data_IF_617892387688
#
_entry.id   IF_617892387688
#
_cell.length_a   1.000
_cell.length_b   1.000
_cell.length_c   1.000
_cell.angle_alpha   90.00
_cell.angle_beta   90.00
_cell.angle_gamma   90.00
#
_symmetry.space_group_name_H-M   'P 1'
#
loop_
_entity.id
_entity.type
_entity.pdbx_description
1 polymer ?
#
# COMPACT_ATOMS: atom_id res chain seq x y z
N UNK A 1 1.22 22.71 36.54
CA UNK A 1 0.60 24.13 35.64
C UNK A 1 1.26 23.63 34.02
N UNK A 2 0.64 22.99 33.17
CA UNK A 2 1.02 23.27 31.73
C UNK A 2 -0.27 23.81 30.81
N UNK A 3 0.31 25.29 30.60
CA UNK A 3 -0.73 25.66 29.65
C UNK A 3 -0.87 25.77 28.10
N UNK A 4 -2.06 25.09 28.61
CA UNK A 4 -2.42 24.87 26.99
C UNK A 4 -3.13 25.32 26.32
N UNK A 5 -2.73 26.76 26.02
CA UNK A 5 -3.31 27.27 25.03
C UNK A 5 -3.61 26.46 23.61
N UNK A 6 -5.27 25.92 23.80
CA UNK A 6 -5.79 25.72 22.52
C UNK A 6 -5.58 27.13 21.81
N UNK A 7 -5.14 27.01 20.80
CA UNK A 7 -5.11 28.01 19.98
C UNK A 7 -6.39 27.79 19.34
N UNK A 8 -6.81 29.17 19.42
CA UNK A 8 -8.22 29.42 18.71
C UNK A 8 -8.20 29.60 17.39
N UNK A 9 -8.17 28.71 16.40
CA UNK A 9 -8.75 28.71 15.27
C UNK A 9 -9.31 29.63 14.27
N UNK A 10 -8.68 30.65 14.03
CA UNK A 10 -8.72 31.90 12.97
C UNK A 10 -10.10 31.28 12.19
N UNK A 11 -11.09 31.87 11.74
CA UNK A 11 -12.30 31.76 10.95
C UNK A 11 -11.11 31.95 9.87
N UNK A 12 -10.40 33.01 9.45
CA UNK A 12 -9.48 33.36 8.35
C UNK A 12 -8.71 31.78 7.97
N UNK A 13 -7.95 31.46 8.74
CA UNK A 13 -7.33 29.79 8.42
C UNK A 13 -8.46 28.78 8.04
N UNK A 14 -9.64 28.87 8.33
CA UNK A 14 -10.31 27.77 8.46
C UNK A 14 -10.78 27.86 7.24
N UNK A 15 -11.41 29.24 6.68
CA UNK A 15 -12.03 29.62 5.12
C UNK A 15 -10.89 29.39 3.84
N UNK A 16 -9.40 30.01 4.48
CA UNK A 16 -8.73 29.70 3.36
C UNK A 16 -8.02 27.76 3.27
N UNK A 17 -7.87 27.08 4.47
CA UNK A 17 -7.93 25.74 3.81
C UNK A 17 -9.24 25.28 3.20
N UNK A 18 -10.40 25.53 3.74
CA UNK A 18 -11.54 25.35 2.37
C UNK A 18 -11.25 25.56 1.08
N UNK A 19 -11.16 26.72 1.02
CA UNK A 19 -10.79 27.18 -0.61
C UNK A 19 -9.25 26.58 -1.21
N UNK A 20 -8.62 26.39 -0.81
CA UNK A 20 -7.36 25.40 -1.01
C UNK A 20 -8.36 23.93 -1.24
N UNK A 21 -8.76 23.26 -0.44
CA UNK A 21 -9.26 22.05 -0.58
C UNK A 21 -10.18 21.91 -2.01
N UNK A 22 -10.99 23.05 -1.58
CA UNK A 22 -12.20 23.17 -2.94
C UNK A 22 -10.97 23.17 -4.28
N UNK A 23 -10.29 24.23 -4.42
CA UNK A 23 -9.23 24.03 -5.47
C UNK A 23 -8.48 22.88 -6.00
N UNK A 24 -7.98 21.69 -4.60
CA UNK A 24 -7.09 21.21 -5.30
C UNK A 24 -8.05 19.86 -5.44
N UNK A 25 -9.63 19.57 -5.17
CA UNK A 25 -10.45 18.42 -5.37
C UNK A 25 -10.99 19.28 -6.86
N UNK A 26 -11.30 20.66 -7.42
CA UNK A 26 -11.58 20.50 -8.80
C UNK A 26 -10.22 20.61 -9.60
N UNK A 27 -8.94 20.19 -9.32
CA UNK A 27 -8.04 20.58 -10.36
C UNK A 27 -8.14 18.91 -10.35
N UNK A 28 -8.03 18.48 -9.55
CA UNK A 28 -7.92 16.85 -9.03
C UNK A 28 -8.35 16.21 -9.21
N UNK A 29 -10.15 16.14 -9.45
CA UNK A 29 -11.27 15.71 -9.68
C UNK A 29 -10.90 14.14 -10.63
N UNK A 30 -10.56 14.10 -11.49
CA UNK A 30 -10.04 13.05 -12.76
C UNK A 30 -9.00 11.98 -11.90
N UNK A 31 -7.87 12.56 -11.62
CA UNK A 31 -7.19 11.26 -11.26
C UNK A 31 -7.69 10.65 -9.65
N UNK A 32 -8.50 11.79 -8.62
CA UNK A 32 -8.96 10.93 -7.69
C UNK A 32 -10.07 9.80 -7.74
N UNK A 33 -11.43 10.39 -8.56
CA UNK A 33 -12.30 9.69 -9.06
C UNK A 33 -11.88 8.57 -9.45
N UNK A 34 -10.50 8.48 -10.43
CA UNK A 34 -9.94 7.01 -10.90
C UNK A 34 -9.54 6.16 -9.86
N UNK A 35 -8.47 6.91 -9.16
CA UNK A 35 -7.64 6.29 -7.64
C UNK A 35 -9.18 5.22 -7.25
N UNK A 36 -9.90 6.39 -6.56
CA UNK A 36 -10.76 5.39 -5.85
C UNK A 36 -12.10 4.14 -6.57
N UNK A 37 -12.38 4.92 -7.81
CA UNK A 37 -12.95 3.88 -8.59
C UNK A 37 -11.97 2.70 -8.92
N UNK A 38 -10.87 2.63 -9.22
CA UNK A 38 -9.83 1.41 -9.09
C UNK A 38 -9.44 0.75 -7.94
N UNK A 39 -9.68 1.45 -6.75
CA UNK A 39 -9.61 0.52 -5.69
C UNK A 39 -10.78 0.24 -5.10
N UNK A 40 -11.98 0.26 -5.40
CA UNK A 40 -13.11 -0.14 -5.50
C UNK A 40 -13.21 -1.39 -6.70
N UNK A 41 -13.76 -1.08 -7.63
CA UNK A 41 -13.35 -2.14 -8.83
C UNK A 41 -12.38 -3.46 -8.97
N UNK A 42 -10.96 -2.64 -8.70
CA UNK A 42 -10.01 -3.80 -8.47
C UNK A 42 -10.27 -4.59 -7.34
N UNK A 43 -10.22 -5.76 -6.68
CA UNK A 43 -10.19 -6.41 -5.60
C UNK A 43 -8.31 -6.43 -5.21
N UNK A 44 -7.54 -6.27 -6.25
CA UNK A 44 -6.31 -6.26 -5.71
C UNK A 44 -6.02 -4.74 -4.91
N UNK A 45 -6.69 -4.00 -5.21
CA UNK A 45 -6.29 -2.42 -4.53
C UNK A 45 -7.04 -2.23 -3.41
N UNK A 46 -8.35 -3.09 -2.88
CA UNK A 46 -9.15 -3.28 -2.01
C UNK A 46 -8.45 -2.48 -0.55
N UNK A 47 -7.15 -2.79 -0.28
CA UNK A 47 -6.42 -1.86 0.65
C UNK A 47 -6.34 -0.72 0.58
N UNK A 48 -6.01 0.08 -0.70
CA UNK A 48 -6.04 1.53 -0.94
C UNK A 48 -7.33 2.46 -0.23
N UNK A 49 -8.15 1.70 -0.04
CA UNK A 49 -9.09 2.37 0.65
C UNK A 49 -9.39 3.07 2.13
N UNK A 50 -8.50 1.94 2.26
CA UNK A 50 -7.89 2.39 4.28
C UNK A 50 -6.62 3.40 4.05
N UNK A 51 -6.05 3.75 3.29
CA UNK A 51 -4.86 4.68 3.07
C UNK A 51 -5.39 5.79 3.61
N UNK A 52 -6.45 6.71 3.23
CA UNK A 52 -6.45 8.02 3.68
C UNK A 52 -6.65 7.86 4.98
N UNK A 53 -7.54 7.38 5.50
CA UNK A 53 -7.89 7.08 6.65
C UNK A 53 -6.47 6.54 7.73
N UNK A 54 -6.06 5.97 7.52
CA UNK A 54 -4.27 5.84 8.21
C UNK A 54 -3.31 6.83 8.00
N UNK A 55 -3.42 7.62 6.48
CA UNK A 55 -2.83 9.01 6.28
C UNK A 55 -3.16 10.11 7.52
N UNK A 56 -4.61 9.55 7.80
CA UNK A 56 -5.44 11.34 8.52
C UNK A 56 -5.07 10.93 9.40
N UNK A 57 -5.54 9.66 10.64
CA UNK A 57 -5.01 9.88 11.40
C UNK A 57 -3.57 9.62 12.28
N UNK A 58 -2.12 9.42 11.37
CA UNK A 58 -0.86 9.70 11.47
C UNK A 58 -0.88 10.83 11.48
N UNK A 59 -1.41 12.13 10.75
CA UNK A 59 -1.37 13.53 10.63
C UNK A 59 -1.89 13.92 11.83
N UNK A 60 -2.65 14.13 12.03
CA UNK A 60 -3.75 13.95 13.75
C UNK A 60 -3.07 13.42 15.04
N UNK A 61 -2.44 13.01 14.45
CA UNK A 61 -1.66 12.46 15.85
C UNK A 61 0.23 13.33 15.65
N UNK A 62 0.91 13.45 14.57
CA UNK A 62 2.16 14.39 14.57
C UNK A 62 1.31 15.81 14.47
N UNK A 63 0.14 16.37 14.74
CA UNK A 63 -0.61 17.55 14.36
C UNK A 63 -0.37 18.08 15.99
N UNK A 64 -0.26 17.49 17.19
CA UNK A 64 0.00 17.48 18.11
C UNK A 64 1.27 17.97 18.36
N UNK A 65 1.73 17.52 17.89
CA UNK A 65 3.29 18.12 18.08
C UNK A 65 4.20 18.63 16.95
N UNK A 66 3.67 19.73 16.24
CA UNK A 66 4.02 20.41 15.66
C UNK A 66 4.77 21.79 16.08
N UNK A 67 5.56 22.44 15.94
CA UNK A 67 6.21 23.73 16.43
C UNK A 67 5.51 24.39 15.28
N UNK A 68 4.74 25.85 15.57
CA UNK A 68 4.26 26.37 15.09
C UNK A 68 5.23 27.85 15.87
N UNK A 69 6.35 27.75 15.42
CA UNK A 69 7.77 28.92 15.56
C UNK A 69 6.99 30.19 15.15
N UNK A 70 7.21 31.27 15.22
CA UNK A 70 6.40 32.57 14.53
C UNK A 70 7.96 33.11 13.26
N UNK A 71 9.34 32.71 13.37
CA UNK A 71 9.89 33.26 12.53
C UNK A 71 11.17 32.44 12.19
N UNK A 72 10.43 32.07 11.27
CA UNK A 72 12.22 31.29 10.16
C UNK A 72 11.90 32.26 8.91
N UNK A 73 13.32 32.42 8.17
CA UNK A 73 13.55 32.97 7.14
C UNK A 73 12.53 31.94 6.11
N UNK A 74 11.95 31.76 5.71
CA UNK A 74 11.62 31.11 4.52
C UNK A 74 12.47 31.02 3.45
N UNK A 75 12.56 29.67 3.11
CA UNK A 75 13.22 29.60 1.38
C UNK A 75 12.06 29.04 0.70
N UNK A 76 11.02 30.10 0.41
CA UNK A 76 10.06 30.18 -0.43
C UNK A 76 9.87 29.30 -1.77
N UNK A 77 11.22 29.69 -2.24
CA UNK A 77 11.51 29.05 -3.50
C UNK A 77 11.96 27.33 -3.67
N UNK A 78 11.53 26.77 -2.83
CA UNK A 78 11.51 25.45 -2.90
C UNK A 78 10.53 24.34 -3.06
N UNK A 79 9.56 25.02 -2.02
CA UNK A 79 7.94 24.88 -2.25
C UNK A 79 7.10 25.13 -3.16
N UNK A 80 7.25 26.40 -3.58
CA UNK A 80 7.29 26.77 -5.08
C UNK A 80 7.48 26.10 -6.07
N UNK A 81 8.65 25.66 -6.39
CA UNK A 81 8.93 24.82 -7.13
C UNK A 81 8.31 23.43 -7.32
N UNK A 82 7.93 22.99 -6.04
CA UNK A 82 7.58 21.67 -5.99
C UNK A 82 6.36 21.90 -6.19
N UNK A 83 5.46 22.92 -6.74
CA UNK A 83 4.15 23.42 -7.10
C UNK A 83 4.16 23.14 -7.86
N UNK A 84 5.08 24.17 -8.81
CA UNK A 84 4.59 24.53 -9.88
C UNK A 84 5.16 23.25 -10.92
N UNK A 85 6.10 22.07 -10.53
CA UNK A 85 6.71 20.80 -11.10
C UNK A 85 5.23 19.88 -10.66
N UNK A 86 4.16 19.89 -9.52
CA UNK A 86 3.13 18.72 -9.28
C UNK A 86 2.04 19.66 -10.12
N UNK A 87 1.52 20.89 -10.83
CA UNK A 87 1.00 21.39 -11.46
C UNK A 87 1.15 21.21 -13.16
N UNK A 88 2.88 21.60 -13.66
CA UNK A 88 3.00 20.96 -14.39
C UNK A 88 2.54 19.63 -15.40
N UNK A 89 3.06 18.50 -14.47
CA UNK A 89 3.06 17.22 -14.23
C UNK A 89 1.26 16.70 -14.67
N UNK A 90 0.25 17.37 -13.75
CA UNK A 90 -0.70 17.39 -13.69
C UNK A 90 -1.46 17.59 -14.89
N UNK A 91 -0.88 19.12 -15.50
CA UNK A 91 -1.49 19.48 -17.06
C UNK A 91 -1.46 18.24 -17.73
N UNK A 92 0.24 17.44 -18.30
CA UNK A 92 0.42 16.81 -18.54
C UNK A 92 -0.23 15.71 -18.99
N UNK A 93 -0.09 15.29 -17.45
CA UNK A 93 -0.84 13.90 -17.48
C UNK A 93 -2.35 14.14 -18.01
N UNK A 94 -3.24 15.08 -17.30
CA UNK A 94 -4.68 14.83 -17.45
C UNK A 94 -4.37 15.30 -18.85
N UNK A 95 -3.51 15.48 -19.84
CA UNK A 95 -4.56 15.88 -21.14
C UNK A 95 -3.58 14.48 -22.01
N UNK A 96 -2.90 13.56 -21.58
CA UNK A 96 -2.38 12.38 -21.89
C UNK A 96 -3.25 11.28 -21.30
N UNK A 97 -4.19 11.26 -20.36
CA UNK A 97 -4.71 10.51 -19.29
C UNK A 97 -4.40 9.51 -18.39
N UNK A 98 -2.77 9.93 -17.86
CA UNK A 98 -1.84 9.41 -17.51
C UNK A 98 -2.68 9.23 -15.51
N UNK A 99 -3.30 8.83 -15.45
CA UNK A 99 -4.32 9.25 -14.29
C UNK A 99 -3.37 9.02 -12.86
N UNK A 100 -2.32 7.60 -12.69
CA UNK A 100 -1.61 7.51 -11.79
C UNK A 100 -0.71 8.03 -11.27
N UNK A 101 0.38 9.38 -12.41
CA UNK A 101 1.39 10.04 -12.46
C UNK A 101 0.33 11.25 -11.91
N UNK A 102 -0.48 11.44 -12.18
CA UNK A 102 -1.44 12.65 -11.75
C UNK A 102 -1.77 12.44 -10.73
N UNK A 103 -1.74 11.13 -10.21
CA UNK A 103 -2.52 11.01 -8.41
C UNK A 103 -1.25 11.57 -8.03
N UNK A 104 -0.01 10.77 -8.14
CA UNK A 104 1.11 11.57 -7.65
C UNK A 104 1.46 12.77 -7.83
N UNK A 105 1.33 13.38 -8.52
CA UNK A 105 1.44 15.36 -8.72
C UNK A 105 0.57 15.73 -7.58
N UNK A 106 -0.58 14.72 -7.09
CA UNK A 106 -1.43 15.71 -6.38
C UNK A 106 -0.82 15.62 -4.91
N UNK A 107 -0.24 14.14 -4.69
CA UNK A 107 0.25 14.03 -3.61
C UNK A 107 1.82 15.00 -2.93
N UNK A 108 2.27 15.29 -4.06
CA UNK A 108 3.77 16.13 -4.12
C UNK A 108 3.08 17.35 -3.82
N UNK A 109 1.84 17.95 -4.28
CA UNK A 109 1.24 19.44 -4.11
C UNK A 109 0.74 19.55 -2.72
N UNK A 110 0.18 18.34 -2.60
CA UNK A 110 -0.39 18.54 -0.75
C UNK A 110 1.05 18.62 0.05
N UNK A 111 2.04 17.79 -0.42
CA UNK A 111 2.99 17.83 0.80
C UNK A 111 3.88 19.24 -0.03
N UNK A 112 3.86 20.08 -0.93
CA UNK A 112 4.30 21.46 -1.23
C UNK A 112 3.89 22.52 -0.24
N UNK A 113 1.95 22.40 -0.28
CA UNK A 113 1.58 23.37 0.46
C UNK A 113 1.95 23.36 1.92
N UNK A 114 2.39 21.90 2.97
CA UNK A 114 1.87 21.49 3.97
C UNK A 114 3.69 22.13 3.94
N UNK A 115 4.36 22.13 3.12
CA UNK A 115 5.96 22.77 3.35
C UNK A 115 6.04 24.26 3.18
N UNK A 116 5.11 24.94 2.29
CA UNK A 116 4.44 26.28 1.83
C UNK A 116 4.37 27.06 3.65
N UNK A 117 2.90 26.54 4.01
CA UNK A 117 2.20 27.16 5.33
C UNK A 117 3.03 26.55 6.65
N UNK A 118 3.44 25.35 6.50
CA UNK A 118 3.86 25.15 7.98
C UNK A 118 5.74 24.56 8.41
N UNK A 119 6.15 25.61 7.38
CA UNK A 119 8.11 24.98 6.87
C UNK A 119 8.36 23.95 6.56
N UNK A 120 9.89 23.60 6.94
CA UNK A 120 10.42 22.51 6.48
C UNK A 120 10.37 21.63 7.29
N UNK A 121 10.28 22.30 8.32
CA UNK A 121 10.64 20.76 9.92
C UNK A 121 9.00 20.57 10.05
N UNK A 122 8.08 21.18 10.27
CA UNK A 122 6.83 20.09 9.86
C UNK A 122 6.50 19.65 9.03
N UNK A 123 6.90 20.13 7.58
CA UNK A 123 6.73 19.64 6.54
C UNK A 123 6.98 18.09 6.39
N UNK A 124 8.58 18.32 6.74
CA UNK A 124 9.65 17.04 7.30
C UNK A 124 8.63 15.93 8.34
N UNK A 125 8.03 16.38 9.11
CA UNK A 125 7.58 15.37 10.30
C UNK A 125 6.05 14.82 9.72
N UNK A 126 5.40 15.32 8.85
CA UNK A 126 4.50 14.98 8.00
C UNK A 126 4.81 14.42 6.87
N UNK A 127 5.96 14.49 6.59
CA UNK A 127 6.31 13.54 4.98
C UNK A 127 5.92 12.09 5.05
N UNK A 128 6.00 11.46 5.69
CA UNK A 128 5.64 9.98 5.85
C UNK A 128 3.92 9.46 5.81
N UNK A 129 3.54 10.93 6.79
CA UNK A 129 1.65 10.07 6.22
C UNK A 129 1.31 11.11 5.07
N UNK A 130 1.85 12.10 4.22
CA UNK A 130 1.79 12.41 3.06
C UNK A 130 2.37 11.50 1.85
N UNK A 131 3.04 11.07 1.97
CA UNK A 131 4.02 9.75 0.79
C UNK A 131 3.56 8.61 1.31
N UNK A 132 2.74 8.35 1.92
CA UNK A 132 2.11 6.71 2.65
C UNK A 132 0.78 6.95 1.69
N UNK A 133 0.00 8.03 1.12
CA UNK A 133 -0.73 7.91 0.27
C UNK A 133 -0.08 7.74 -0.79
N UNK A 134 0.95 7.22 -1.56
CA UNK A 134 1.16 6.62 -2.58
C UNK A 134 1.07 5.52 -2.74
N UNK A 135 1.20 4.94 -1.58
CA UNK A 135 0.67 3.01 -1.47
C UNK A 135 -0.71 3.03 -2.16
N UNK A 136 -1.74 3.47 -2.51
CA UNK A 136 -3.12 3.57 -2.76
C UNK A 136 -3.09 3.64 -3.97
N UNK A 137 -2.12 4.42 -4.51
CA UNK A 137 -2.45 4.54 -6.34
C UNK A 137 -2.23 3.52 -7.02
N UNK A 138 -3.42 3.31 -7.90
CA UNK A 138 -3.28 1.74 -8.70
C UNK A 138 -2.18 2.14 -9.76
N UNK A 139 -1.00 1.23 -9.68
CA UNK A 139 -0.31 0.87 -11.07
C UNK A 139 -1.23 0.38 -12.34
N UNK A 140 -0.43 1.17 -13.54
CA UNK A 140 -1.26 0.33 -14.93
C UNK A 140 -0.75 -0.80 -14.77
N UNK A 141 -2.07 -1.71 -15.50
CA UNK A 141 -2.12 -2.99 -15.51
C UNK A 141 -1.06 -3.77 -16.16
N UNK A 142 -0.38 -3.26 -17.23
CA UNK A 142 1.10 -3.81 -17.58
C UNK A 142 2.22 -4.25 -16.73
N UNK A 143 2.09 -3.51 -15.59
CA UNK A 143 3.25 -3.29 -14.81
C UNK A 143 2.51 -4.57 -13.59
N UNK A 144 1.37 -4.62 -13.00
CA UNK A 144 1.09 -5.65 -12.73
C UNK A 144 1.23 -6.78 -13.45
N UNK A 145 0.64 -7.56 -14.99
CA UNK A 145 0.57 -8.39 -15.09
C UNK A 145 2.28 -8.94 -15.68
N UNK A 146 3.02 -8.11 -16.08
CA UNK A 146 4.49 -8.12 -16.21
C UNK A 146 5.35 -8.62 -14.66
N UNK A 147 4.48 -7.97 -13.63
CA UNK A 147 5.20 -9.07 -11.84
C UNK A 147 4.45 -9.91 -11.74
N UNK A 148 3.34 -10.04 -11.85
CA UNK A 148 2.35 -11.15 -11.58
C UNK A 148 2.49 -12.65 -12.24
N UNK A 149 2.96 -12.22 -13.74
CA UNK A 149 2.98 -13.54 -14.91
C UNK A 149 3.67 -14.27 -14.09
N UNK A 150 5.24 -13.97 -13.66
CA UNK A 150 6.16 -15.06 -12.90
C UNK A 150 5.68 -15.59 -11.75
N UNK A 151 4.71 -15.18 -11.16
CA UNK A 151 4.60 -15.20 -9.62
C UNK A 151 3.48 -16.58 -9.88
N UNK A 152 2.51 -15.84 -10.93
CA UNK A 152 1.70 -17.40 -11.44
C UNK A 152 2.30 -18.86 -11.55
N UNK A 153 3.30 -18.56 -12.57
CA UNK A 153 3.92 -19.62 -12.99
C UNK A 153 4.85 -20.34 -11.82
N UNK A 154 5.65 -19.45 -11.30
CA UNK A 154 5.94 -20.28 -9.55
C UNK A 154 5.09 -20.75 -8.55
N UNK A 155 4.14 -20.07 -8.73
CA UNK A 155 2.78 -21.23 -7.70
C UNK A 155 2.28 -22.25 -8.36
N UNK A 156 1.99 -22.07 -9.59
CA UNK A 156 1.59 -23.29 -10.46
C UNK A 156 2.42 -24.95 -10.17
N UNK A 157 4.07 -24.33 -10.59
CA UNK A 157 4.92 -24.80 -10.52
C UNK A 157 5.13 -25.83 -9.29
N UNK A 158 5.19 -24.61 -8.22
CA UNK A 158 5.46 -25.72 -7.10
C UNK A 158 4.31 -26.11 -6.08
N UNK A 159 3.25 -25.69 -6.41
CA UNK A 159 1.99 -26.59 -5.75
C UNK A 159 1.88 -27.61 -6.64
N UNK A 160 2.15 -27.61 -7.68
CA UNK A 160 2.13 -28.91 -9.09
C UNK A 160 3.09 -29.83 -7.73
N UNK A 161 4.13 -29.32 -7.69
CA UNK A 161 5.68 -30.35 -7.14
C UNK A 161 4.86 -31.11 -5.30
N UNK A 162 4.21 -29.85 -5.01
CA UNK A 162 3.84 -30.20 -3.63
C UNK A 162 2.79 -30.92 -3.74
N UNK A 163 1.90 -30.79 -4.63
CA UNK A 163 0.69 -31.66 -5.00
C UNK A 163 1.17 -33.27 -5.33
N UNK A 164 2.33 -33.25 -5.68
CA UNK A 164 2.63 -35.12 -6.72
C UNK A 164 3.02 -35.74 -5.20
N UNK A 165 4.02 -35.27 -4.32
CA UNK A 165 4.35 -35.27 -2.98
C UNK A 165 3.46 -35.98 -2.56
N UNK A 166 2.28 -35.13 -2.31
CA UNK A 166 0.84 -35.84 -1.21
C UNK A 166 0.02 -36.60 -1.60
N UNK A 167 0.61 -37.14 -3.09
CA UNK A 167 0.18 -38.28 -4.10
C UNK A 167 -1.13 -38.11 -4.73
N UNK A 168 -1.39 -37.10 -5.04
CA UNK A 168 -2.43 -35.95 -6.07
C UNK A 168 -2.01 -36.03 -7.25
N UNK A 169 -2.65 -36.80 -8.06
CA UNK A 169 -2.28 -36.54 -9.57
C UNK A 169 -3.26 -35.47 -10.27
N UNK A 170 -2.15 -34.19 -10.43
CA UNK A 170 -1.94 -33.14 -10.98
C UNK A 170 -0.73 -33.32 -12.21
N UNK A 171 -1.33 -32.56 -13.30
CA UNK A 171 -0.25 -31.69 -14.50
C UNK A 171 -0.50 -30.44 -14.83
N UNK A 172 0.65 -30.01 -14.79
CA UNK A 172 0.37 -28.66 -15.06
C UNK A 172 0.63 -28.41 -16.36
N UNK A 173 -0.09 -27.15 -16.98
CA UNK A 173 0.31 -26.74 -18.38
C UNK A 173 0.52 -25.07 -17.96
N UNK A 174 1.52 -24.73 -17.85
CA UNK A 174 1.42 -22.96 -17.85
C UNK A 174 1.12 -23.06 -16.61
N UNK A 175 -0.16 -22.14 -16.21
CA UNK A 175 -0.62 -21.59 -15.21
C UNK A 175 -1.80 -22.52 -14.87
N UNK A 176 -2.08 -23.39 -15.86
CA UNK A 176 -3.34 -24.68 -15.57
C UNK A 176 -2.71 -25.87 -14.52
N UNK A 177 -3.83 -26.05 -13.91
CA UNK A 177 -3.39 -27.42 -13.51
C UNK A 177 -4.64 -28.22 -13.52
N UNK A 178 -4.11 -29.25 -14.21
CA UNK A 178 -5.13 -30.36 -14.14
C UNK A 178 -5.25 -31.29 -13.54
N UNK A 179 -6.32 -31.35 -13.03
CA UNK A 179 -6.66 -32.82 -11.85
C UNK A 179 -8.02 -33.51 -12.22
N UNK A 180 -8.29 -34.59 -11.82
CA UNK A 180 -9.00 -35.49 -12.39
C UNK A 180 -10.37 -35.17 -12.01
N UNK A 181 -10.60 -34.14 -11.06
CA UNK A 181 -11.94 -33.33 -10.99
C UNK A 181 -12.37 -31.97 -11.77
N UNK A 182 -10.86 -31.89 -12.54
CA UNK A 182 -11.27 -30.47 -13.70
C UNK A 182 -10.08 -29.68 -13.53
N UNK A 183 -9.78 -28.71 -13.99
CA UNK A 183 -8.66 -27.63 -13.96
C UNK A 183 -8.85 -26.46 -13.16
N UNK A 184 -7.68 -26.22 -12.61
CA UNK A 184 -7.47 -25.11 -11.63
C UNK A 184 -7.16 -24.15 -12.49
N UNK A 185 -7.30 -22.98 -12.85
CA UNK A 185 -6.33 -21.62 -13.41
C UNK A 185 -5.89 -21.05 -12.28
N UNK A 186 -4.87 -21.09 -12.40
CA UNK A 186 -3.81 -19.99 -11.44
C UNK A 186 -4.44 -18.37 -11.96
N UNK A 187 -5.11 -17.84 -12.03
CA UNK A 187 -5.58 -16.34 -12.73
C UNK A 187 -4.71 -15.37 -11.38
N UNK A 188 -5.51 -13.98 -12.33
CA UNK A 188 -5.57 -12.73 -11.42
C UNK A 188 -5.51 -13.32 -9.69
N UNK A 189 -6.84 -13.39 -9.53
CA UNK A 189 -7.08 -13.67 -7.84
C UNK A 189 -6.20 -14.64 -7.09
N UNK A 190 -5.65 -15.84 -8.22
CA UNK A 190 -4.28 -16.16 -7.63
C UNK A 190 -2.62 -15.46 -7.55
N UNK A 191 -2.78 -14.56 -8.01
CA UNK A 191 -1.24 -14.09 -8.63
C UNK A 191 -0.69 -14.08 -7.12
N UNK A 192 -0.98 -13.42 -6.02
CA UNK A 192 -0.43 -13.07 -4.70
C UNK A 192 -0.15 -11.70 -4.92
N UNK A 193 -0.50 -10.90 -5.75
CA UNK A 193 -0.79 -9.80 -6.06
C UNK A 193 -1.58 -8.84 -4.52
N UNK A 194 -2.81 -9.22 -4.31
CA UNK A 194 -3.46 -8.73 -3.50
C UNK A 194 -2.67 -8.49 -2.03
N UNK A 195 -1.94 -9.59 -1.80
CA UNK A 195 -1.82 -10.25 -0.20
C UNK A 195 -0.38 -9.36 -0.82
N UNK A 196 0.34 -8.92 -1.55
CA UNK A 196 1.85 -8.31 -1.65
C UNK A 196 1.24 -7.04 -1.19
N UNK A 197 0.19 -6.25 -1.80
CA UNK A 197 -0.13 -5.32 -1.59
C UNK A 197 -0.15 -4.60 -0.43
N UNK A 198 -1.02 -5.46 0.16
CA UNK A 198 -1.41 -5.06 1.57
C UNK A 198 -0.31 -5.56 2.46
N UNK A 199 0.35 -6.35 2.64
CA UNK A 199 1.44 -6.63 3.05
C UNK A 199 2.58 -5.62 3.17
N UNK A 200 2.81 -5.35 1.75
CA UNK A 200 3.22 -3.94 1.67
C UNK A 200 3.35 -3.02 1.89
N UNK A 201 2.11 -2.79 2.26
CA UNK A 201 1.26 -1.32 3.07
C UNK A 201 1.86 -1.74 4.39
N UNK A 202 0.92 -2.83 4.70
CA UNK A 202 1.51 -3.02 6.43
C UNK A 202 2.91 -2.82 6.63
N UNK A 203 4.15 -3.52 6.36
CA UNK A 203 5.45 -3.74 6.27
C UNK A 203 6.02 -2.11 6.17
N UNK A 204 5.00 -1.28 5.67
CA UNK A 204 5.81 0.60 4.96
C UNK A 204 4.87 0.99 6.56
N UNK A 205 3.87 1.16 7.04
CA UNK A 205 3.43 1.39 8.20
C UNK A 205 4.30 0.95 9.88
N UNK A 206 4.19 -0.50 9.43
CA UNK A 206 5.30 -1.24 10.83
C UNK A 206 6.17 -0.80 10.91
N UNK A 207 7.39 -0.61 9.60
CA UNK A 207 8.80 0.34 9.61
C UNK A 207 8.45 1.73 10.40
N UNK A 208 7.52 2.55 9.78
CA UNK A 208 7.45 3.91 10.48
C UNK A 208 6.94 3.82 11.72
N UNK A 209 6.12 3.55 12.57
CA UNK A 209 5.85 3.00 13.89
C UNK A 209 6.71 2.52 15.07
N UNK A 210 7.64 1.57 14.51
CA UNK A 210 8.39 0.51 14.92
C UNK A 210 10.11 1.63 15.09
N UNK A 211 10.39 1.68 16.17
CA UNK A 211 11.77 2.21 15.98
C UNK A 211 12.30 1.23 15.52
N UNK A 212 13.98 1.65 14.87
CA UNK A 212 14.52 1.20 14.27
C UNK A 212 15.22 1.74 13.06
N UNK A 213 16.62 1.35 12.45
CA UNK A 213 17.44 1.99 11.63
C UNK A 213 16.55 1.86 9.81
N UNK A 214 17.64 2.68 9.43
CA UNK A 214 16.54 2.93 8.37
C UNK A 214 16.75 1.72 7.43
N UNK A 215 17.98 1.32 7.26
CA UNK A 215 18.09 -0.42 6.55
C UNK A 215 17.65 -0.72 7.16
N UNK A 216 17.17 -1.60 8.33
CA UNK A 216 15.86 -2.71 9.05
C UNK A 216 14.67 -2.23 8.42
N UNK A 217 14.46 -1.46 8.32
CA UNK A 217 12.90 -0.35 7.86
C UNK A 217 13.03 -1.30 6.41
N UNK A 218 14.14 -0.88 5.75
CA UNK A 218 14.20 -1.20 4.23
C UNK A 218 13.86 -2.49 4.30
N UNK A 219 14.53 -3.32 4.98
CA UNK A 219 15.02 -4.81 4.80
C UNK A 219 13.57 -5.41 4.91
N UNK A 220 12.49 -4.84 6.10
CA UNK A 220 11.11 -5.35 6.99
C UNK A 220 10.44 -5.17 5.26
N UNK A 221 10.16 -4.38 4.92
CA UNK A 221 9.87 -3.71 3.27
C UNK A 221 9.95 -4.84 2.32
N UNK A 222 11.14 -5.06 2.07
CA UNK A 222 11.66 -6.09 0.97
C UNK A 222 11.21 -7.61 1.39
N UNK A 223 11.07 -7.55 2.80
CA UNK A 223 10.95 -9.25 3.37
C UNK A 223 8.67 -9.46 2.94
N UNK A 224 8.34 -8.85 3.30
CA UNK A 224 6.71 -8.82 2.55
C UNK A 224 6.65 -9.55 1.16
N UNK A 225 7.55 -9.65 0.53
CA UNK A 225 7.58 -9.73 -1.03
C UNK A 225 7.68 -11.38 -0.98
N UNK A 226 8.97 -12.05 -0.23
CA UNK A 226 8.88 -13.42 -0.04
C UNK A 226 8.06 -13.80 1.16
N UNK A 227 7.46 -13.25 1.58
CA UNK A 227 6.20 -13.73 2.79
C UNK A 227 5.13 -14.23 1.78
N UNK A 228 4.71 -13.02 0.83
CA UNK A 228 3.57 -12.18 -0.02
C UNK A 228 3.70 -14.10 -1.09
N UNK A 229 4.87 -14.32 -1.60
CA UNK A 229 5.00 -15.41 -2.61
C UNK A 229 4.93 -16.69 -1.82
N UNK A 230 5.15 -16.78 -0.30
CA UNK A 230 5.07 -18.20 0.57
C UNK A 230 3.39 -18.64 0.73
N UNK A 231 2.98 -17.27 1.10
CA UNK A 231 1.45 -17.52 1.45
C UNK A 231 1.07 -17.81 0.50
N UNK A 232 1.10 -17.03 -0.43
CA UNK A 232 0.38 -16.89 -2.13
C UNK A 232 0.45 -18.67 -2.44
N UNK A 233 1.84 -19.40 -2.52
CA UNK A 233 1.95 -20.79 -3.25
C UNK A 233 1.40 -21.24 -2.36
N UNK A 234 1.18 -21.65 -0.63
CA UNK A 234 0.73 -22.47 0.14
C UNK A 234 -1.04 -22.16 -0.46
N UNK A 235 -1.30 -21.47 -0.65
CA UNK A 235 -2.79 -20.85 -0.29
C UNK A 235 -3.03 -21.67 -2.32
N UNK A 236 -2.42 -21.73 -3.56
CA UNK A 236 -2.75 -22.29 -4.51
C UNK A 236 -2.44 -23.93 -4.29
N UNK A 237 -1.48 -24.56 -3.11
CA UNK A 237 -1.59 -25.98 -2.68
C UNK A 237 -2.95 -26.47 -2.27
N UNK A 238 -3.05 -25.55 -1.25
CA UNK A 238 -4.57 -25.25 -0.67
C UNK A 238 -5.55 -25.68 -1.38
N UNK A 239 -5.69 -24.74 -2.45
CA UNK A 239 -6.63 -25.04 -3.38
C UNK A 239 -6.60 -26.25 -4.31
N UNK A 240 -5.55 -26.39 -4.75
CA UNK A 240 -5.36 -27.69 -5.39
C UNK A 240 -5.68 -29.17 -4.82
N UNK A 241 -5.10 -29.35 -3.81
CA UNK A 241 -6.18 -30.15 -2.53
C UNK A 241 -7.20 -30.33 -2.21
N UNK A 242 -8.11 -28.93 -2.02
CA UNK A 242 -9.35 -29.21 -2.29
C UNK A 242 -10.07 -29.78 -3.43
N UNK A 243 -9.56 -29.09 -4.11
CA UNK A 243 -10.46 -29.51 -6.08
C UNK A 243 -10.20 -30.84 -5.98
N UNK A 244 -9.00 -31.80 -5.96
CA UNK A 244 -8.70 -33.57 -5.90
C UNK A 244 -9.63 -33.84 -5.06
N UNK A 245 -10.03 -33.08 -3.76
CA UNK A 245 -11.33 -34.19 -3.19
C UNK A 245 -12.32 -33.68 -2.97
N UNK A 246 -12.73 -32.46 -3.27
CA UNK A 246 -14.32 -31.90 -3.27
C UNK A 246 -14.75 -31.41 -4.39
N UNK A 247 -14.01 -31.24 -5.50
CA UNK A 247 -14.10 -30.57 -7.11
C UNK A 247 -13.52 -29.13 -6.86
N UNK A 248 -13.31 -29.01 -8.30
CA UNK A 248 -12.76 -27.61 -8.90
C UNK A 248 -14.19 -26.43 -8.40
N UNK A 249 -15.32 -26.43 -8.52
CA UNK A 249 -16.13 -25.86 -8.01
C UNK A 249 -16.02 -25.34 -6.70
N UNK A 250 -15.95 -26.02 -5.63
CA UNK A 250 -15.44 -25.33 -4.27
C UNK A 250 -14.71 -24.65 -3.63
N UNK A 251 -13.16 -25.35 -4.63
CA UNK A 251 -11.89 -24.95 -4.73
C UNK A 251 -11.94 -23.29 -4.99
N UNK A 252 -12.71 -23.32 -6.26
CA UNK A 252 -12.59 -21.57 -6.97
C UNK A 252 -13.80 -20.70 -6.23
N UNK A 253 -15.16 -21.36 -5.92
CA UNK A 253 -15.99 -20.62 -5.38
C UNK A 253 -15.35 -20.14 -3.74
N UNK A 254 -16.16 -20.13 -2.53
CA UNK A 254 -16.01 -19.27 -1.66
C UNK A 254 -15.18 -20.04 -0.93
N UNK A 255 -14.45 -21.28 -0.91
CA UNK A 255 -12.84 -21.47 -0.46
C UNK A 255 -11.98 -20.95 -1.00
N UNK A 256 -11.51 -19.91 -2.11
CA UNK A 256 -11.31 -19.64 -2.82
C UNK A 256 -10.81 -17.98 -1.87
N UNK A 257 -12.34 -17.32 -1.50
CA UNK A 257 -11.93 -16.03 -1.29
C UNK A 257 -11.96 -16.34 0.56
N UNK A 258 -11.93 -16.88 1.30
CA UNK A 258 -11.85 -17.66 2.60
C UNK A 258 -10.54 -17.53 2.82
N UNK A 259 -9.79 -18.45 2.03
CA UNK A 259 -8.59 -19.07 2.05
C UNK A 259 -7.57 -17.71 1.56
N UNK A 260 -7.95 -17.04 0.94
CA UNK A 260 -7.52 -15.90 0.32
C UNK A 260 -7.18 -14.53 1.86
N UNK A 261 -8.34 -14.53 2.18
CA UNK A 261 -8.67 -13.52 3.40
C UNK A 261 -7.84 -14.46 4.53
N UNK A 262 -7.69 -15.54 4.96
CA UNK A 262 -6.81 -16.14 5.84
C UNK A 262 -5.75 -15.86 5.81
N UNK A 263 -4.99 -16.09 4.74
CA UNK A 263 -3.61 -16.29 4.15
C UNK A 263 -3.10 -14.75 4.13
N UNK A 264 -3.83 -13.65 3.78
CA UNK A 264 -3.45 -11.97 4.26
C UNK A 264 -3.15 -12.12 5.42
N UNK A 265 -3.90 -12.40 6.29
CA UNK A 265 -3.98 -12.13 7.46
C UNK A 265 -2.73 -12.82 8.55
N UNK A 266 -2.79 -14.26 7.90
CA UNK A 266 -1.47 -15.01 8.17
C UNK A 266 -0.35 -14.32 7.76
N UNK A 267 0.00 -14.00 7.14
CA UNK A 267 1.22 -12.72 5.96
C UNK A 267 1.17 -11.63 7.10
N UNK A 268 -0.11 -10.70 7.51
CA UNK A 268 0.12 -9.85 8.18
C UNK A 268 0.41 -9.89 9.43
N UNK A 269 0.58 -10.87 10.50
CA UNK A 269 0.66 -11.39 11.07
C UNK A 269 2.41 -11.47 11.46
N UNK A 270 2.62 -12.74 10.60
CA UNK A 270 4.22 -12.69 10.39
C UNK A 270 5.11 -11.47 10.11
N UNK A 271 4.93 -10.47 8.75
CA UNK A 271 5.67 -9.31 8.90
C UNK A 271 5.46 -8.52 10.46
N UNK A 272 4.31 -8.35 10.94
CA UNK A 272 3.79 -8.29 12.03
C UNK A 272 5.22 -8.55 13.05
N UNK A 273 5.43 -9.64 13.21
CA UNK A 273 6.15 -10.17 14.09
C UNK A 273 7.45 -10.18 14.16
N UNK A 274 8.19 -10.02 12.61
CA UNK A 274 9.29 -10.03 12.09
C UNK A 274 9.62 -8.17 12.58
N UNK A 275 8.58 -7.24 12.29
CA UNK A 275 9.10 -5.94 12.23
C UNK A 275 9.36 -5.97 13.91
N UNK A 276 8.45 -6.65 15.04
CA UNK A 276 8.46 -6.51 16.32
C UNK A 276 10.02 -6.73 17.11
N UNK A 277 10.43 -8.43 16.08
CA UNK A 277 11.80 -8.87 16.90
C UNK A 277 12.75 -8.37 16.01
N UNK A 278 12.79 -7.71 14.90
CA UNK A 278 13.66 -7.18 14.13
C UNK A 278 13.90 -5.87 14.34
N UNK A 279 13.01 -4.90 14.28
CA UNK A 279 13.52 -3.40 14.15
C UNK A 279 13.24 -3.22 16.06
N UNK A 280 12.77 -3.71 16.76
CA UNK A 280 12.51 -3.47 18.39
C UNK A 280 13.69 -4.79 19.06
N UNK A 281 14.48 -4.87 18.67
CA UNK A 281 15.36 -5.84 19.45
C UNK A 281 15.23 -6.20 20.59
N UNK A 282 14.88 -6.73 21.60
CA UNK A 282 14.55 -6.81 23.13
C UNK A 282 16.60 -6.06 23.47
N UNK A 283 16.19 -4.88 24.23
CA UNK A 283 17.39 -4.40 24.90
C UNK A 283 18.42 -5.01 25.41
N UNK A 284 19.50 -6.08 24.52
CA UNK A 284 20.45 -6.28 25.23
C UNK A 284 21.11 -5.24 25.58
N UNK A 285 21.11 -5.24 27.24
CA UNK A 285 21.93 -4.46 28.15
C UNK A 285 22.66 -3.12 27.67
N UNK A 286 22.73 -2.32 28.41
CA UNK A 286 23.90 -1.28 28.85
C UNK A 286 24.98 -2.22 29.16
N UNK A 287 26.23 -1.57 28.33
CA UNK A 287 27.15 -1.27 29.14
C UNK A 287 27.83 -0.01 28.44
#
# INVERSE_FOLDING_TARGET
MKNTKHAKLDYRSITLVGIIGILLFVIYQRPITWVFAECYKRGEYSHGLLVPFISLFLIVRIWQSLSFATETTYKIRWPISLMTIALLVQLICLRAEIYFISAWSCILLIFSLVWYFQGKENARKLAFPIFFLLVMVPLPGLFIDTATFPLKLLAAEVACRISEILGIVVVRDGVTLFLSQGSLLVGNPCSGIRSLLALSTCAILFSYIMPGSLTRRIILVFTSIPIAVFTNITRVTVLCIVASYKGTEIATGTFHDVSGFIMSIFGIIIIGLIGKYWLCPAIGKKA
#
